data_IF_789713308364
#
_entry.id   IF_789713308364
#
_cell.length_a   1.000
_cell.length_b   1.000
_cell.length_c   1.000
_cell.angle_alpha   90.00
_cell.angle_beta   90.00
_cell.angle_gamma   90.00
#
_symmetry.space_group_name_H-M   'P 1'
#
loop_
_entity.id
_entity.type
_entity.pdbx_description
1 polymer ?
#
# COMPACT_ATOMS: atom_id res chain seq x y z
N UNK A 1 -21.34 52.78 -4.59
CA UNK A 1 -21.12 51.75 -5.69
C UNK A 1 -20.55 50.62 -5.52
N UNK A 2 -20.99 49.74 -4.50
CA UNK A 2 -20.33 48.47 -3.59
C UNK A 2 -21.14 47.53 -4.22
N UNK A 3 -20.09 46.75 -5.26
CA UNK A 3 -19.96 45.35 -5.69
C UNK A 3 -19.86 44.43 -4.53
N UNK A 4 -20.83 43.73 -4.15
CA UNK A 4 -20.64 42.84 -3.67
C UNK A 4 -20.41 41.64 -4.73
N UNK A 5 -18.94 40.57 -4.49
CA UNK A 5 -18.86 39.57 -5.15
C UNK A 5 -19.18 38.36 -4.61
N UNK A 6 -20.62 38.24 -5.42
CA UNK A 6 -20.84 36.84 -4.44
C UNK A 6 -19.77 35.79 -4.41
N UNK A 7 -19.72 35.39 -3.55
CA UNK A 7 -18.47 33.86 -3.60
C UNK A 7 -19.39 32.79 -3.20
N UNK A 8 -19.89 32.39 -4.10
CA UNK A 8 -20.95 31.16 -4.36
C UNK A 8 -19.62 29.92 -4.48
N UNK A 9 -19.09 29.40 -3.45
CA UNK A 9 -18.84 28.12 -2.74
C UNK A 9 -19.63 27.22 -4.05
N UNK A 10 -18.86 26.58 -4.74
CA UNK A 10 -19.46 25.74 -5.62
C UNK A 10 -20.34 24.97 -5.04
N UNK A 11 -21.75 24.50 -5.15
CA UNK A 11 -22.36 23.62 -4.43
C UNK A 11 -22.76 22.32 -5.87
N UNK A 12 -22.92 21.03 -5.36
CA UNK A 12 -22.59 19.71 -6.40
C UNK A 12 -24.73 20.34 -6.65
N UNK A 13 -24.79 19.86 -7.88
CA UNK A 13 -25.93 19.84 -8.39
C UNK A 13 -26.52 18.79 -7.69
N UNK A 14 -28.47 18.79 -7.80
CA UNK A 14 -29.26 18.08 -7.27
C UNK A 14 -29.05 16.32 -7.49
N UNK A 15 -28.83 16.34 -8.95
CA UNK A 15 -28.50 15.06 -9.41
C UNK A 15 -27.38 14.98 -9.02
N UNK A 16 -25.73 15.24 -8.52
CA UNK A 16 -24.96 14.71 -8.10
C UNK A 16 -24.44 14.33 -6.82
N UNK A 17 -25.59 14.80 -5.56
CA UNK A 17 -26.06 14.99 -4.51
C UNK A 17 -26.86 13.59 -4.56
N UNK A 18 -28.01 13.43 -5.33
CA UNK A 18 -28.76 12.24 -5.44
C UNK A 18 -27.94 10.94 -5.76
N UNK A 19 -26.91 10.78 -6.77
CA UNK A 19 -26.07 10.45 -7.27
C UNK A 19 -24.95 9.77 -6.21
N UNK A 20 -24.77 10.48 -4.92
CA UNK A 20 -23.37 10.44 -4.24
C UNK A 20 -24.37 9.64 -3.16
N UNK A 21 -25.97 9.91 -2.81
CA UNK A 21 -26.37 9.49 -1.52
C UNK A 21 -26.78 7.83 -2.00
N UNK A 22 -27.29 7.87 -3.50
CA UNK A 22 -27.68 6.30 -3.72
C UNK A 22 -25.97 5.46 -3.70
N UNK A 23 -25.03 6.86 -3.75
CA UNK A 23 -23.74 5.35 -3.82
C UNK A 23 -23.31 4.92 -2.48
N UNK A 24 -23.71 5.98 -1.14
CA UNK A 24 -23.74 5.69 -0.02
C UNK A 24 -24.45 4.68 0.65
N UNK A 25 -25.88 4.44 0.09
CA UNK A 25 -26.58 3.86 0.48
C UNK A 25 -26.31 2.52 -0.11
N UNK A 26 -26.08 2.25 -1.24
CA UNK A 26 -25.49 0.94 -1.80
C UNK A 26 -24.22 0.64 -0.66
N UNK A 27 -23.21 1.16 -1.04
CA UNK A 27 -22.21 1.15 0.46
C UNK A 27 -22.38 0.91 1.39
N UNK A 28 -23.45 1.46 2.02
CA UNK A 28 -24.42 0.69 3.19
C UNK A 28 -25.13 -0.99 3.27
N UNK A 29 -25.42 -0.61 2.17
CA UNK A 29 -26.43 -2.19 1.96
C UNK A 29 -25.37 -3.29 1.98
N UNK A 30 -24.19 -3.09 1.23
CA UNK A 30 -23.11 -4.02 1.85
C UNK A 30 -22.23 -4.22 2.87
N UNK A 31 -22.47 -3.30 3.62
CA UNK A 31 -21.95 -3.35 5.17
C UNK A 31 -23.00 -3.40 6.35
N UNK A 32 -23.67 -4.35 5.80
CA UNK A 32 -24.19 -5.19 6.76
C UNK A 32 -23.56 -5.88 7.54
N UNK A 33 -22.91 -5.88 9.32
CA UNK A 33 -22.10 -6.44 9.85
C UNK A 33 -23.11 -7.92 10.09
N UNK A 34 -22.29 -8.66 9.01
CA UNK A 34 -22.28 -10.45 9.46
C UNK A 34 -21.67 -10.49 10.30
N UNK A 35 -21.28 -12.11 10.35
CA UNK A 35 -20.12 -12.29 11.45
C UNK A 35 -18.92 -12.50 10.56
N UNK A 36 -19.50 -12.42 9.06
CA UNK A 36 -18.54 -12.57 7.87
C UNK A 36 -17.39 -11.09 7.80
N UNK A 37 -17.63 -10.15 8.90
CA UNK A 37 -16.79 -8.86 8.29
C UNK A 37 -15.71 -9.05 9.17
N UNK A 38 -15.78 -10.39 10.18
CA UNK A 38 -14.34 -10.88 10.93
C UNK A 38 -13.68 -11.11 9.61
N UNK A 39 -13.58 -11.68 8.69
CA UNK A 39 -12.97 -12.39 7.71
C UNK A 39 -12.73 -11.95 6.23
N UNK A 40 -12.82 -10.62 6.08
CA UNK A 40 -12.61 -10.05 4.79
C UNK A 40 -11.07 -10.26 5.01
N UNK A 41 -10.06 -11.33 5.43
CA UNK A 41 -9.01 -11.82 5.38
C UNK A 41 -8.40 -12.37 4.28
N UNK A 42 -9.44 -12.74 3.52
CA UNK A 42 -8.83 -13.45 1.90
C UNK A 42 -7.86 -12.41 1.40
N UNK A 43 -7.41 -11.45 1.04
CA UNK A 43 -6.15 -10.85 1.02
C UNK A 43 -5.13 -10.97 2.21
N UNK A 44 -5.84 -11.23 3.44
CA UNK A 44 -4.72 -11.41 4.22
C UNK A 44 -3.77 -12.55 4.01
N UNK A 45 -5.25 -13.69 4.38
CA UNK A 45 -4.30 -15.36 4.09
C UNK A 45 -3.47 -15.58 2.95
N UNK A 46 -3.49 -15.14 1.42
CA UNK A 46 -2.49 -15.34 0.64
C UNK A 46 -1.39 -14.85 1.03
N UNK A 47 -1.25 -13.52 1.44
CA UNK A 47 0.10 -12.92 1.93
C UNK A 47 0.50 -13.82 3.54
N UNK A 48 -0.12 -14.72 4.09
CA UNK A 48 -0.17 -15.09 5.38
C UNK A 48 0.71 -16.97 5.01
N UNK A 49 0.59 -17.29 3.74
CA UNK A 49 0.55 -18.05 3.26
C UNK A 49 2.57 -18.03 3.13
N UNK A 50 2.83 -17.02 2.91
CA UNK A 50 4.46 -16.84 2.85
C UNK A 50 4.72 -16.94 4.38
N UNK A 51 3.79 -16.69 5.41
CA UNK A 51 4.20 -16.46 6.65
C UNK A 51 4.87 -17.84 7.13
N UNK A 52 3.71 -18.88 6.92
CA UNK A 52 4.05 -19.89 7.49
C UNK A 52 4.75 -21.01 6.37
N UNK A 53 4.96 -20.35 5.31
CA UNK A 53 6.08 -21.33 5.12
C UNK A 53 7.79 -20.54 5.02
N UNK A 54 8.20 -19.82 5.98
CA UNK A 54 9.05 -18.80 6.36
C UNK A 54 9.16 -18.67 7.53
N UNK A 55 8.19 -19.45 8.14
CA UNK A 55 8.33 -19.21 9.84
C UNK A 55 9.77 -20.03 10.49
N UNK A 56 10.04 -20.95 9.96
CA UNK A 56 11.29 -21.80 10.98
C UNK A 56 13.02 -21.15 10.42
N UNK A 57 12.60 -19.54 9.78
CA UNK A 57 13.90 -19.27 9.32
C UNK A 57 13.98 -17.81 9.15
N UNK A 58 12.77 -16.90 9.14
CA UNK A 58 12.35 -15.53 8.95
C UNK A 58 12.39 -14.73 10.42
N UNK A 59 12.43 -13.58 10.67
CA UNK A 59 11.77 -12.43 11.10
C UNK A 59 11.31 -11.90 10.06
N UNK A 60 9.68 -11.99 10.31
CA UNK A 60 8.76 -11.04 9.53
C UNK A 60 8.21 -9.56 10.05
N UNK A 61 8.18 -8.39 9.91
CA UNK A 61 7.88 -7.56 10.69
C UNK A 61 6.26 -6.95 9.52
N UNK A 62 5.54 -6.23 9.52
CA UNK A 62 4.53 -5.97 9.01
C UNK A 62 4.30 -4.75 9.23
N UNK A 63 4.47 -3.47 8.57
CA UNK A 63 4.45 -1.93 8.75
C UNK A 63 2.86 -1.83 8.30
N UNK A 64 1.75 -1.60 8.67
CA UNK A 64 0.45 -1.14 8.48
C UNK A 64 -0.23 -0.38 8.91
N UNK A 65 -0.79 0.66 8.31
CA UNK A 65 -1.67 1.59 9.24
C UNK A 65 -2.80 1.36 9.73
N UNK A 66 -3.27 0.22 9.42
CA UNK A 66 -4.72 -0.61 9.78
C UNK A 66 -4.12 -1.07 10.85
N UNK A 67 -4.91 -0.77 12.03
CA UNK A 67 -4.79 -1.29 13.20
C UNK A 67 -4.96 -2.85 13.75
N UNK A 68 -6.31 -3.43 12.72
CA UNK A 68 -6.71 -4.76 12.19
C UNK A 68 -4.98 -5.72 12.47
N UNK A 69 -4.46 -5.36 12.04
CA UNK A 69 -2.84 -5.86 11.83
C UNK A 69 -2.10 -5.92 13.33
N UNK A 70 -2.84 -5.40 14.33
CA UNK A 70 -2.03 -5.38 15.83
C UNK A 70 -2.63 -6.83 16.14
N UNK A 71 -3.22 -7.54 15.83
CA UNK A 71 -3.56 -9.59 16.16
C UNK A 71 -2.22 -9.99 15.53
N UNK A 72 -1.54 -9.37 14.70
CA UNK A 72 -0.12 -10.36 15.05
C UNK A 72 1.18 -9.62 16.17
N UNK A 73 0.31 -8.83 16.91
CA UNK A 73 1.21 -8.88 18.26
C UNK A 73 2.30 -7.86 17.54
N UNK A 74 3.88 -8.39 18.25
CA UNK A 74 5.05 -7.82 18.02
C UNK A 74 5.56 -7.54 16.73
N UNK A 75 5.35 -8.55 15.76
CA UNK A 75 5.54 -8.44 14.03
C UNK A 75 4.46 -7.13 13.34
N UNK A 76 3.67 -6.84 14.07
CA UNK A 76 3.04 -5.73 13.86
C UNK A 76 3.87 -4.40 13.91
N UNK A 77 4.01 -3.43 12.99
CA UNK A 77 4.52 -1.82 13.23
C UNK A 77 3.62 -1.04 12.89
N UNK A 78 2.90 -0.54 13.51
CA UNK A 78 2.01 0.89 12.85
C UNK A 78 2.65 1.87 12.29
N UNK A 79 2.04 2.07 10.56
CA UNK A 79 2.63 2.57 10.16
C UNK A 79 1.71 3.50 8.98
N UNK A 80 2.28 5.10 9.62
CA UNK A 80 1.71 6.09 8.71
C UNK A 80 2.97 6.54 7.12
N UNK A 81 2.47 6.64 6.25
CA UNK A 81 3.60 7.35 5.01
C UNK A 81 3.36 8.58 5.39
N UNK A 82 2.74 8.94 6.21
CA UNK A 82 2.70 10.55 5.64
C UNK A 82 4.01 10.77 6.72
N UNK A 83 4.16 10.22 7.90
CA UNK A 83 5.48 10.16 9.11
C UNK A 83 6.64 9.13 8.33
N UNK A 84 7.05 8.99 7.27
CA UNK A 84 7.71 7.86 7.25
C UNK A 84 8.90 7.56 7.95
N UNK A 85 9.74 8.37 9.20
CA UNK A 85 10.42 7.57 10.39
C UNK A 85 9.84 7.73 11.37
N UNK A 86 8.80 8.02 11.50
CA UNK A 86 8.27 7.43 12.94
C UNK A 86 8.07 6.46 13.14
N UNK A 87 8.93 5.54 13.87
CA UNK A 87 9.02 4.38 13.91
C UNK A 87 9.20 3.87 15.28
N UNK A 88 9.34 3.28 15.89
CA UNK A 88 9.53 2.11 17.36
C UNK A 88 11.39 2.22 17.10
N UNK A 89 11.47 2.56 18.42
CA UNK A 89 13.01 2.72 18.71
C UNK A 89 13.62 0.86 18.48
N UNK A 90 13.18 0.12 18.83
CA UNK A 90 13.11 -1.23 18.17
C UNK A 90 13.68 -1.32 16.93
N UNK A 91 13.25 -0.27 16.10
CA UNK A 91 13.38 -0.97 14.82
C UNK A 91 14.95 0.12 13.91
N UNK A 92 15.59 -0.68 14.33
CA UNK A 92 16.86 -0.60 13.71
C UNK A 92 16.90 0.23 12.24
N UNK A 93 17.68 1.27 11.97
CA UNK A 93 18.24 1.09 10.59
C UNK A 93 19.26 0.24 9.57
N UNK A 94 18.77 -0.04 8.61
CA UNK A 94 19.44 -0.94 7.55
C UNK A 94 19.28 -2.49 8.53
N UNK A 95 18.13 -2.25 9.19
CA UNK A 95 18.20 -3.86 10.15
C UNK A 95 17.25 -5.01 9.11
N UNK A 96 16.89 -5.07 7.92
CA UNK A 96 16.16 -5.88 6.94
C UNK A 96 17.33 -6.43 6.38
N UNK A 97 16.94 -7.78 5.81
CA UNK A 97 17.74 -8.13 4.65
C UNK A 97 17.15 -7.84 3.14
N UNK A 98 15.86 -7.80 3.29
CA UNK A 98 14.57 -7.38 2.33
C UNK A 98 13.90 -6.85 2.72
N UNK A 99 13.63 -5.25 1.99
CA UNK A 99 12.17 -4.77 2.42
C UNK A 99 11.17 -4.90 1.09
N UNK A 100 9.85 -5.37 1.45
CA UNK A 100 8.49 -5.47 0.49
C UNK A 100 7.61 -4.04 0.48
N UNK A 101 7.95 -3.41 -0.23
CA UNK A 101 6.85 -2.58 -0.71
C UNK A 101 5.73 -2.24 -1.32
N UNK A 102 4.21 -2.16 -0.85
CA UNK A 102 3.27 -1.94 -1.65
C UNK A 102 2.68 -0.63 -1.07
N UNK A 103 3.16 0.40 -1.98
CA UNK A 103 2.58 1.91 -1.08
C UNK A 103 1.19 1.85 -1.68
N UNK A 104 -0.13 2.42 -1.01
CA UNK A 104 -1.26 2.74 -1.20
C UNK A 104 -1.88 3.54 -1.98
N UNK A 105 -1.19 4.55 -2.59
CA UNK A 105 -1.49 5.27 -3.48
C UNK A 105 -0.70 5.63 -4.65
N UNK A 106 -1.28 5.57 -5.96
CA UNK A 106 -0.60 5.94 -7.27
C UNK A 106 -0.03 7.19 -7.08
N UNK A 107 0.65 7.71 -5.97
CA UNK A 107 1.37 9.22 -6.07
C UNK A 107 2.61 9.41 -5.88
N UNK A 108 3.51 10.50 -6.67
CA UNK A 108 4.75 11.15 -6.15
C UNK A 108 5.36 10.89 -4.67
N UNK A 109 4.07 11.98 -4.00
CA UNK A 109 4.69 11.82 -2.82
C UNK A 109 3.83 10.94 -1.63
N UNK A 110 3.38 9.90 -2.39
CA UNK A 110 3.35 8.50 -0.86
C UNK A 110 4.85 7.92 -1.09
N UNK A 111 4.58 7.37 -2.85
CA UNK A 111 6.25 6.62 -3.42
C UNK A 111 7.44 7.50 -2.84
N UNK A 112 7.84 8.76 -2.90
CA UNK A 112 8.66 9.10 -1.84
C UNK A 112 9.06 9.02 -0.78
N UNK A 113 7.57 9.08 0.29
CA UNK A 113 7.09 9.18 1.51
C UNK A 113 7.97 7.79 2.13
N UNK A 114 7.21 6.71 1.62
CA UNK A 114 7.61 5.27 1.24
C UNK A 114 9.26 4.78 1.38
N UNK A 115 9.38 5.56 0.19
CA UNK A 115 10.99 5.37 0.26
C UNK A 115 11.88 6.03 1.02
N UNK A 116 11.80 6.56 1.43
CA UNK A 116 12.35 6.70 3.23
C UNK A 116 12.34 5.92 3.79
N UNK A 117 11.13 5.52 4.20
CA UNK A 117 11.43 4.56 4.96
C UNK A 117 11.68 3.08 4.69
N UNK A 118 11.82 2.72 3.04
CA UNK A 118 11.98 1.87 2.34
C UNK A 118 13.96 1.70 2.77
N UNK A 119 14.00 2.72 2.26
CA UNK A 119 15.92 3.36 2.01
C UNK A 119 16.38 3.14 3.97
N UNK A 120 15.53 3.81 4.74
CA UNK A 120 15.85 3.50 6.27
C UNK A 120 15.96 2.07 7.13
N UNK A 121 15.23 1.35 6.55
CA UNK A 121 14.71 -0.20 6.75
C UNK A 121 15.95 -1.05 5.93
N UNK A 122 16.06 -1.32 4.98
CA UNK A 122 16.48 -1.91 4.14
C UNK A 122 18.58 -1.96 4.29
N UNK A 123 19.16 -3.36 4.33
CA UNK A 123 20.46 -3.57 4.17
C UNK A 123 20.46 -3.54 2.54
N UNK A 124 19.69 -3.33 1.93
CA UNK A 124 20.18 -3.39 0.47
C UNK A 124 18.93 -3.94 -0.70
N UNK A 125 18.30 -5.18 -0.35
CA UNK A 125 17.56 -5.89 -0.92
C UNK A 125 16.28 -4.99 -1.30
N UNK A 126 14.89 -4.51 -2.01
CA UNK A 126 14.00 -3.87 -2.59
C UNK A 126 12.92 -4.33 -3.31
N UNK A 127 12.24 -5.01 -3.15
CA UNK A 127 10.34 -5.47 -4.28
C UNK A 127 9.78 -4.45 -4.02
N UNK A 128 9.19 -3.63 -4.69
CA UNK A 128 8.05 -2.80 -4.70
C UNK A 128 7.56 -3.12 -5.72
N UNK A 129 5.76 -3.19 -5.12
CA UNK A 129 4.81 -3.59 -6.04
C UNK A 129 4.12 -1.43 -6.01
N UNK A 130 3.91 -1.31 -7.57
CA UNK A 130 3.44 -0.18 -7.97
C UNK A 130 2.59 -0.15 -8.88
N UNK A 131 1.86 0.91 -9.17
CA UNK A 131 1.70 1.24 -10.98
C UNK A 131 2.79 1.15 -11.76
N UNK A 132 2.51 0.95 -13.50
CA UNK A 132 3.53 1.26 -14.26
C UNK A 132 3.96 2.60 -14.52
N UNK A 133 3.06 3.45 -13.96
CA UNK A 133 3.01 5.00 -14.10
C UNK A 133 4.43 5.48 -12.98
N UNK A 134 4.48 4.51 -12.41
CA UNK A 134 5.40 4.94 -11.30
C UNK A 134 6.99 4.67 -11.40
N UNK A 135 7.26 4.17 -12.50
CA UNK A 135 8.59 3.53 -12.98
C UNK A 135 9.42 4.37 -12.77
N UNK A 136 9.57 5.71 -13.67
CA UNK A 136 10.96 6.85 -13.26
C UNK A 136 11.35 6.82 -12.22
N UNK A 137 9.99 7.04 -11.64
CA UNK A 137 10.34 7.72 -10.22
C UNK A 137 10.59 6.18 -9.00
N UNK A 138 10.05 5.13 -9.43
CA UNK A 138 10.56 4.12 -8.58
C UNK A 138 12.42 3.98 -8.90
N UNK A 139 12.78 3.73 -9.90
CA UNK A 139 14.11 3.92 -10.40
C UNK A 139 14.64 4.93 -10.07
N UNK A 140 14.25 6.31 -10.16
CA UNK A 140 15.29 7.57 -9.25
C UNK A 140 15.37 7.30 -7.74
N UNK A 141 14.29 7.30 -7.38
CA UNK A 141 14.21 7.10 -5.61
C UNK A 141 15.14 5.41 -5.05
N UNK A 142 14.21 4.29 -5.60
CA UNK A 142 15.21 3.02 -5.18
C UNK A 142 16.35 2.75 -5.21
N UNK A 143 16.66 2.80 -7.02
CA UNK A 143 17.39 2.03 -8.08
C UNK A 143 17.04 0.71 -8.45
N UNK A 144 15.56 0.56 -8.23
CA UNK A 144 15.00 -0.15 -8.73
C UNK A 144 14.41 -0.75 -10.39
N UNK A 145 14.44 -1.62 -10.80
CA UNK A 145 14.24 -1.73 -12.31
C UNK A 145 13.23 -3.10 -12.34
N UNK A 146 11.97 -2.41 -13.05
CA UNK A 146 10.77 -3.43 -13.70
C UNK A 146 11.17 -4.80 -13.47
N UNK A 147 10.47 -5.67 -13.43
CA UNK A 147 10.47 -7.16 -13.45
C UNK A 147 9.47 -7.33 -14.88
N UNK A 148 9.90 -8.62 -15.32
CA UNK A 148 8.97 -9.20 -16.21
C UNK A 148 7.60 -9.92 -15.80
N UNK A 149 7.25 -10.36 -14.50
CA UNK A 149 6.81 -10.43 -13.38
C UNK A 149 5.75 -9.65 -13.50
N UNK A 150 4.54 -10.25 -13.72
CA UNK A 150 2.72 -9.11 -13.84
C UNK A 150 2.09 -9.52 -12.70
N UNK A 151 1.64 -8.95 -11.46
CA UNK A 151 1.19 -9.55 -10.63
C UNK A 151 -0.24 -9.64 -11.12
N UNK A 152 -0.80 -10.42 -10.76
CA UNK A 152 -2.57 -10.45 -11.01
C UNK A 152 -3.39 -10.09 -9.73
N UNK A 153 -4.19 -9.14 -9.84
CA UNK A 153 -5.45 -8.86 -8.42
C UNK A 153 -6.83 -9.65 -8.85
N UNK A 154 -6.78 -10.08 -8.18
CA UNK A 154 -8.46 -10.62 -7.95
C UNK A 154 -9.82 -9.61 -8.18
N UNK A 155 -9.42 -8.10 -7.73
CA UNK A 155 -10.44 -7.60 -8.35
C UNK A 155 -9.33 -7.26 -9.44
N UNK A 156 -10.32 -6.30 -10.27
CA UNK A 156 -9.89 -5.59 -11.45
C UNK A 156 -9.64 -4.32 -11.17
N UNK A 157 -8.63 -3.76 -11.23
CA UNK A 157 -7.77 -2.70 -10.83
C UNK A 157 -8.09 -1.56 -11.85
N UNK A 158 -8.15 -0.39 -12.25
CA UNK A 158 -8.02 0.40 -13.14
C UNK A 158 -6.82 0.20 -13.76
N UNK A 159 -5.79 0.23 -12.68
CA UNK A 159 -3.97 0.85 -13.30
C UNK A 159 -3.46 -0.65 -13.10
N UNK A 160 -2.45 -0.81 -14.32
CA UNK A 160 -1.70 -1.34 -14.22
C UNK A 160 -0.61 -1.88 -13.19
N UNK A 161 -0.42 -2.99 -12.52
CA UNK A 161 0.43 -2.63 -11.41
C UNK A 161 1.75 -3.56 -11.87
N UNK A 162 2.85 -3.06 -11.23
CA UNK A 162 4.02 -4.10 -11.84
C UNK A 162 4.94 -4.23 -10.64
N UNK A 163 5.89 -5.19 -10.76
CA UNK A 163 7.13 -5.38 -9.57
C UNK A 163 8.30 -4.77 -9.96
N UNK A 164 9.15 -4.43 -9.37
CA UNK A 164 10.35 -3.58 -9.39
C UNK A 164 11.29 -4.10 -8.18
N UNK A 165 12.59 -4.67 -9.01
CA UNK A 165 13.94 -4.95 -7.74
C UNK A 165 14.75 -4.43 -8.08
N UNK A 166 15.78 -4.56 -7.05
CA UNK A 166 17.21 -3.94 -7.14
C UNK A 166 18.37 -5.07 -7.05
N UNK A 167 17.91 -6.40 -7.28
CA UNK A 167 18.77 -7.40 -6.99
C UNK A 167 17.55 -8.68 -7.95
N UNK A 168 18.75 -9.51 -7.98
CA UNK A 168 18.15 -10.94 -8.99
C UNK A 168 17.31 -11.95 -7.82
N UNK A 169 15.86 -11.48 -8.37
CA UNK A 169 15.03 -12.12 -7.41
C UNK A 169 14.14 -13.16 -8.30
N UNK A 170 14.81 -13.62 -9.32
CA UNK A 170 14.02 -14.70 -10.49
C UNK A 170 12.87 -14.51 -10.37
N UNK A 171 12.54 -13.35 -10.19
CA UNK A 171 10.73 -12.60 -10.98
C UNK A 171 11.39 -12.41 -12.41
N UNK A 172 12.35 -12.31 -12.55
CA UNK A 172 12.91 -12.27 -14.67
C UNK A 172 12.68 -13.18 -15.09
N UNK A 173 12.63 -14.58 -14.69
CA UNK A 173 12.93 -16.30 -15.15
C UNK A 173 11.27 -16.44 -15.79
N UNK A 174 11.75 -15.92 -17.46
CA UNK A 174 10.55 -16.36 -18.47
C UNK A 174 10.18 -17.72 -17.98
N UNK A 175 8.94 -17.84 -18.21
CA UNK A 175 8.30 -19.21 -18.16
C UNK A 175 8.44 -19.79 -19.47
#
# INVERSE_FOLDING_TARGET
>A
MSDLEDDETPQLSAHALAALQEFYAEQKQQIEPGEDDKYNIGIIEENWKLRELCRENFSIYIFEYDKRFAMYGEEFIFYDYNNPLDLPERIAAHSFDIVIADPPYLSEECLRKTSETVKYLTRGKILLCTGAIMEEQAAELLGVKMCTFVPRHTRNLANEFRCYVNYDSGLDCGI
#
